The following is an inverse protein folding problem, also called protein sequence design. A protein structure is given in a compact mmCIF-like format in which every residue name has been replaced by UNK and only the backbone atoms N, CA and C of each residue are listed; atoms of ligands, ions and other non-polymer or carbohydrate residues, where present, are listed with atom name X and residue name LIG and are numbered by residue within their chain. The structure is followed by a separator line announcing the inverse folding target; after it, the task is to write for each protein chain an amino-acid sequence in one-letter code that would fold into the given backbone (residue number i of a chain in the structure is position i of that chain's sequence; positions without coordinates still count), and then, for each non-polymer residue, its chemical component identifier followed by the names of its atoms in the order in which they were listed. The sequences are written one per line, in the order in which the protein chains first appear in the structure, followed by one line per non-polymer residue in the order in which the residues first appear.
data_IF_987391218866
#
_entry.id   IF_987391218866
#
_cell.length_a   1.000
_cell.length_b   1.000
_cell.length_c   1.000
_cell.angle_alpha   90.00
_cell.angle_beta   90.00
_cell.angle_gamma   90.00
#
_symmetry.space_group_name_H-M   'P 1'
#
loop_
_entity.id
_entity.type
_entity.pdbx_description
1 polymer ?
#
# COMPACT_ATOMS: atom_id res chain seq x y z
N UNK A 1 47.78 -73.64 -36.60
CA UNK A 1 48.47 -72.55 -35.61
C UNK A 1 47.32 -71.81 -35.49
N UNK A 2 46.47 -71.54 -35.01
CA UNK A 2 45.91 -69.97 -35.11
C UNK A 2 46.40 -68.78 -34.58
N UNK A 3 46.70 -67.81 -35.81
CA UNK A 3 47.16 -67.03 -35.44
C UNK A 3 46.56 -66.01 -34.23
N UNK A 4 47.32 -65.02 -33.57
CA UNK A 4 46.69 -64.50 -32.42
C UNK A 4 47.06 -62.87 -33.37
N UNK A 5 45.58 -62.27 -33.16
CA UNK A 5 45.77 -61.19 -33.76
C UNK A 5 45.61 -60.16 -32.61
N UNK A 6 46.58 -59.50 -31.84
CA UNK A 6 46.52 -58.47 -31.12
C UNK A 6 45.99 -57.27 -31.41
N UNK A 7 44.98 -56.80 -31.07
CA UNK A 7 44.01 -55.66 -31.42
C UNK A 7 44.76 -54.38 -30.75
N UNK A 8 45.46 -53.82 -31.69
CA UNK A 8 46.14 -52.09 -31.51
C UNK A 8 44.87 -51.44 -31.28
N UNK A 9 44.44 -50.60 -30.33
CA UNK A 9 43.13 -49.46 -30.06
C UNK A 9 43.51 -48.50 -30.26
N UNK A 10 43.60 -47.74 -31.65
CA UNK A 10 44.02 -46.69 -31.72
C UNK A 10 42.94 -45.67 -31.41
N UNK A 11 42.91 -45.06 -30.07
CA UNK A 11 42.11 -43.67 -29.57
C UNK A 11 42.22 -42.64 -30.81
N UNK A 12 41.34 -42.66 -31.24
CA UNK A 12 40.77 -41.35 -32.27
C UNK A 12 40.58 -40.43 -31.77
N UNK A 13 41.96 -39.70 -30.68
CA UNK A 13 42.07 -38.55 -30.33
C UNK A 13 41.90 -37.74 -31.68
N UNK A 14 41.50 -36.95 -31.48
CA UNK A 14 41.27 -35.80 -32.92
C UNK A 14 42.27 -34.84 -31.98
N UNK A 15 43.43 -34.86 -32.22
CA UNK A 15 44.48 -33.62 -32.14
C UNK A 15 44.27 -33.24 -33.53
N UNK A 16 44.00 -31.63 -33.77
CA UNK A 16 44.34 -31.06 -34.21
C UNK A 16 45.72 -30.61 -34.33
N UNK A 17 46.47 -31.67 -35.34
CA UNK A 17 47.47 -31.17 -35.93
C UNK A 17 46.92 -30.43 -36.77
N UNK A 18 47.84 -28.95 -36.63
CA UNK A 18 47.97 -27.62 -37.59
C UNK A 18 49.03 -28.35 -38.38
N UNK A 19 48.83 -28.86 -39.16
CA UNK A 19 49.55 -29.17 -40.77
C UNK A 19 49.83 -27.69 -41.26
N UNK A 20 50.96 -27.03 -40.79
CA UNK A 20 51.76 -26.09 -41.78
C UNK A 20 52.27 -26.31 -42.63
N UNK A 21 51.26 -26.26 -43.96
CA UNK A 21 51.49 -26.69 -45.07
C UNK A 21 51.84 -25.48 -45.72
N UNK A 22 51.71 -24.42 -45.32
CA UNK A 22 52.66 -23.26 -45.19
C UNK A 22 53.56 -22.98 -44.49
N UNK A 23 54.84 -23.13 -44.08
CA UNK A 23 55.81 -22.64 -43.78
C UNK A 23 56.05 -20.70 -44.24
N UNK A 24 56.12 -19.80 -43.52
CA UNK A 24 56.13 -18.63 -44.05
C UNK A 24 57.41 -18.32 -45.13
N UNK A 25 56.77 -18.47 -46.50
CA UNK A 25 57.69 -17.93 -46.89
C UNK A 25 57.74 -16.09 -47.24
N UNK A 26 58.63 -16.02 -47.41
CA UNK A 26 59.27 -14.48 -46.69
C UNK A 26 58.64 -13.24 -47.59
N UNK A 27 57.50 -12.83 -47.72
CA UNK A 27 56.57 -12.02 -48.00
C UNK A 27 56.24 -11.18 -47.48
N UNK A 28 57.71 -10.58 -46.66
CA UNK A 28 58.10 -9.21 -45.77
C UNK A 28 58.72 -8.58 -46.65
N UNK A 29 59.05 -9.13 -48.39
CA UNK A 29 59.75 -8.32 -49.50
C UNK A 29 59.09 -8.07 -50.21
N UNK A 30 57.97 -8.36 -50.59
CA UNK A 30 57.28 -8.05 -51.92
C UNK A 30 56.20 -6.48 -51.62
N UNK A 31 56.74 -6.02 -52.31
CA UNK A 31 55.60 -4.58 -52.27
C UNK A 31 54.31 -4.41 -52.02
N UNK A 32 53.78 -5.39 -52.77
CA UNK A 32 52.23 -5.46 -52.92
C UNK A 32 51.98 -6.45 -51.66
N UNK A 33 52.57 -7.47 -51.37
CA UNK A 33 51.72 -7.85 -49.73
C UNK A 33 51.69 -6.57 -48.89
N UNK A 34 52.81 -5.89 -48.74
CA UNK A 34 53.20 -4.68 -47.35
C UNK A 34 52.05 -3.87 -47.72
N UNK A 35 51.57 -3.51 -49.02
CA UNK A 35 50.14 -2.63 -48.77
C UNK A 35 49.12 -3.82 -48.80
N UNK A 36 49.12 -4.86 -49.07
CA UNK A 36 47.62 -5.55 -47.76
C UNK A 36 47.18 -5.58 -47.10
N UNK A 37 49.04 -6.30 -46.31
CA UNK A 37 49.05 -5.71 -45.36
C UNK A 37 48.40 -4.73 -44.27
N UNK A 38 49.03 -3.79 -44.74
CA UNK A 38 49.27 -2.32 -43.90
C UNK A 38 47.49 -2.06 -44.07
N UNK A 39 46.61 -2.32 -45.42
CA UNK A 39 45.47 -1.83 -45.39
C UNK A 39 44.68 -2.75 -44.41
N UNK A 40 45.15 -3.68 -44.27
CA UNK A 40 44.37 -5.31 -43.65
C UNK A 40 44.39 -4.39 -42.07
N UNK A 41 45.96 -3.82 -41.60
CA UNK A 41 46.25 -3.56 -39.86
C UNK A 41 45.45 -2.27 -40.31
N UNK A 42 45.26 -1.68 -40.66
CA UNK A 42 44.65 0.16 -40.83
C UNK A 42 43.20 -0.57 -40.59
N UNK A 43 42.54 -1.41 -40.97
CA UNK A 43 41.25 -1.51 -41.11
C UNK A 43 40.44 -2.41 -39.50
N UNK A 44 41.30 -3.27 -40.03
CA UNK A 44 41.40 -4.09 -38.26
C UNK A 44 41.82 -2.96 -37.04
N UNK A 45 42.55 -2.05 -36.89
CA UNK A 45 42.75 -1.61 -35.70
C UNK A 45 41.50 -0.28 -35.81
N UNK A 46 41.00 0.13 -36.68
CA UNK A 46 39.58 0.94 -36.99
C UNK A 46 38.66 0.41 -36.43
N UNK A 47 38.52 -1.36 -36.68
CA UNK A 47 37.16 -1.81 -36.21
C UNK A 47 37.32 -2.31 -34.80
N UNK A 48 38.66 -2.68 -34.25
CA UNK A 48 39.04 -2.78 -32.74
C UNK A 48 38.29 -1.91 -31.91
N UNK A 49 38.90 -0.44 -32.58
CA UNK A 49 38.35 1.17 -31.85
C UNK A 49 36.87 1.59 -31.55
N UNK A 50 36.57 0.80 -33.11
CA UNK A 50 34.62 1.31 -32.88
C UNK A 50 33.99 -0.10 -32.16
N UNK A 51 34.37 -1.13 -32.24
CA UNK A 51 33.81 -2.08 -31.41
C UNK A 51 34.37 -2.04 -29.59
N UNK A 52 35.67 -1.12 -29.16
CA UNK A 52 35.55 -1.11 -27.69
C UNK A 52 35.12 0.25 -27.35
N UNK A 53 34.81 1.35 -28.39
CA UNK A 53 34.11 2.62 -28.13
C UNK A 53 32.53 1.95 -27.58
N UNK A 54 31.98 1.11 -28.68
CA UNK A 54 30.51 0.45 -28.74
C UNK A 54 30.68 -0.32 -27.25
N UNK A 55 31.58 -0.93 -26.63
CA UNK A 55 31.61 -2.03 -25.48
C UNK A 55 31.61 -1.25 -24.50
N UNK A 56 32.15 0.09 -24.81
CA UNK A 56 32.25 1.06 -23.64
C UNK A 56 31.28 2.03 -22.98
N UNK A 57 30.55 2.20 -24.22
CA UNK A 57 28.84 2.52 -24.26
C UNK A 57 28.38 1.94 -23.42
N UNK A 58 27.68 0.53 -23.94
CA UNK A 58 27.12 -0.37 -23.56
C UNK A 58 27.37 -0.39 -22.06
N UNK A 59 28.34 -0.81 -21.67
CA UNK A 59 28.93 -0.92 -20.38
C UNK A 59 28.14 0.50 -19.28
N UNK A 60 28.17 1.60 -20.55
CA UNK A 60 28.29 2.68 -19.25
C UNK A 60 26.47 3.04 -19.36
N UNK A 61 25.65 2.52 -19.73
CA UNK A 61 24.44 2.27 -20.13
C UNK A 61 24.09 1.04 -19.10
N UNK A 62 24.49 0.07 -18.89
CA UNK A 62 24.38 -1.18 -18.26
C UNK A 62 24.44 -0.50 -16.50
N UNK A 63 25.70 0.14 -16.46
CA UNK A 63 25.65 0.76 -14.99
C UNK A 63 24.72 1.84 -14.50
N UNK A 64 24.53 2.61 -15.49
CA UNK A 64 23.78 3.52 -14.74
C UNK A 64 21.94 2.87 -15.03
N UNK A 65 21.87 1.65 -15.48
CA UNK A 65 20.47 1.16 -14.84
C UNK A 65 20.31 0.26 -14.04
N UNK A 66 22.01 0.06 -13.72
CA UNK A 66 22.00 -0.93 -12.13
C UNK A 66 21.76 -0.04 -11.22
N UNK A 67 22.92 1.09 -11.44
CA UNK A 67 22.54 1.99 -10.20
C UNK A 67 21.32 2.63 -10.00
N UNK A 68 20.62 3.31 -11.15
CA UNK A 68 18.97 3.89 -10.87
C UNK A 68 18.36 2.38 -10.28
N UNK A 69 18.65 1.27 -10.11
CA UNK A 69 17.80 0.62 -10.12
C UNK A 69 17.81 -0.40 -8.65
N UNK A 70 19.45 -0.17 -8.10
CA UNK A 70 19.57 -0.13 -6.82
C UNK A 70 19.49 1.20 -5.50
N UNK A 71 19.36 1.99 -6.52
CA UNK A 71 18.84 3.48 -5.75
C UNK A 71 17.21 3.36 -5.85
N UNK A 72 16.67 2.74 -6.25
CA UNK A 72 15.29 2.67 -6.30
C UNK A 72 14.92 1.60 -5.32
N UNK A 73 15.61 0.16 -5.08
CA UNK A 73 15.80 -1.14 -4.09
C UNK A 73 16.17 -0.30 -3.19
N UNK A 74 17.08 0.40 -2.22
CA UNK A 74 17.59 0.74 -1.31
C UNK A 74 16.43 2.02 -0.64
N UNK A 75 15.58 3.11 -1.76
CA UNK A 75 15.28 3.57 -1.23
C UNK A 75 13.18 3.22 -0.64
N UNK A 76 13.20 1.92 -1.44
CA UNK A 76 12.02 1.35 -0.96
C UNK A 76 12.25 0.52 -0.15
N UNK A 77 13.50 -0.08 0.42
CA UNK A 77 13.62 -0.53 1.99
C UNK A 77 13.49 0.28 2.74
N UNK A 78 14.35 1.11 2.63
CA UNK A 78 14.26 2.32 3.20
C UNK A 78 12.53 3.25 4.03
N UNK A 79 11.96 3.15 3.03
CA UNK A 79 10.60 3.50 3.13
C UNK A 79 9.78 2.41 4.32
N UNK A 80 9.61 1.21 3.59
CA UNK A 80 9.43 -0.13 4.03
C UNK A 80 10.04 -0.20 6.05
N UNK A 81 11.01 0.02 6.46
CA UNK A 81 11.65 0.40 7.49
C UNK A 81 10.70 1.07 7.79
N UNK A 82 10.63 2.55 7.50
CA UNK A 82 10.01 3.75 8.07
C UNK A 82 8.83 3.51 8.93
N UNK A 83 8.34 2.69 7.58
CA UNK A 83 6.79 2.44 7.91
C UNK A 83 6.28 1.33 8.54
N UNK A 84 7.66 -0.40 8.74
CA UNK A 84 7.42 -0.75 9.64
C UNK A 84 7.73 -0.79 11.42
N UNK A 85 8.41 0.30 11.80
CA UNK A 85 9.05 0.37 12.72
C UNK A 85 7.90 1.91 13.10
N UNK A 86 7.12 2.54 12.44
CA UNK A 86 6.20 3.40 12.69
C UNK A 86 4.70 2.62 13.05
N UNK A 87 4.41 1.29 12.36
CA UNK A 87 3.29 0.52 12.81
C UNK A 87 3.57 0.32 13.94
N UNK A 88 4.98 -0.29 14.37
CA UNK A 88 5.06 -1.34 15.54
C UNK A 88 5.08 -0.22 16.68
N UNK A 89 5.65 1.00 16.98
CA UNK A 89 5.21 2.08 17.75
C UNK A 89 3.91 2.28 18.29
N UNK A 90 2.75 2.87 17.06
CA UNK A 90 1.51 2.43 17.00
C UNK A 90 0.73 1.38 18.10
N UNK A 91 1.47 0.35 17.64
CA UNK A 91 1.07 -1.04 18.25
C UNK A 91 0.87 -1.46 19.38
N UNK A 92 2.26 -1.07 19.80
CA UNK A 92 3.01 -0.29 21.02
C UNK A 92 1.81 0.30 22.72
N UNK A 93 1.36 1.70 21.31
CA UNK A 93 0.29 2.29 22.43
C UNK A 93 -1.33 1.93 22.21
N UNK A 94 -1.33 1.29 21.65
CA UNK A 94 -2.81 0.14 21.86
C UNK A 94 -2.95 -1.15 22.11
N UNK A 95 -1.53 -1.40 22.63
CA UNK A 95 -1.39 -2.59 23.98
C UNK A 95 -2.28 -1.87 25.47
N UNK A 96 -3.71 -2.32 25.80
CA UNK A 96 -3.83 -2.29 27.37
C UNK A 96 -3.54 -1.58 28.28
N UNK A 97 -3.86 -1.02 28.68
CA UNK A 97 -3.97 -0.65 30.28
C UNK A 97 -4.63 1.06 30.72
N UNK A 98 -4.97 1.88 28.95
CA UNK A 98 -5.52 3.33 29.71
C UNK A 98 -6.73 3.37 29.01
N UNK A 99 -7.42 2.91 29.24
CA UNK A 99 -9.42 3.14 28.90
C UNK A 99 -9.64 3.75 30.43
N UNK A 100 -9.57 5.24 30.88
CA UNK A 100 -10.04 5.71 31.67
C UNK A 100 -12.24 5.89 31.02
N UNK A 101 -13.05 5.62 31.65
CA UNK A 101 -14.05 5.64 30.99
C UNK A 101 -14.58 7.19 31.25
N UNK A 102 -14.73 8.15 30.68
CA UNK A 102 -15.16 9.63 30.44
C UNK A 102 -15.79 10.30 30.15
N UNK A 103 -16.91 10.34 30.08
CA UNK A 103 -17.45 11.38 29.28
C UNK A 103 -17.46 12.32 28.40
N UNK A 104 -18.40 12.28 27.29
CA UNK A 104 -18.36 12.87 26.37
C UNK A 104 -19.19 14.09 26.51
N UNK A 105 -18.63 15.23 26.65
CA UNK A 105 -18.51 16.54 26.54
C UNK A 105 -17.37 17.39 25.84
N UNK A 106 -17.91 18.14 24.56
CA UNK A 106 -16.96 19.05 23.66
C UNK A 106 -15.39 19.25 24.14
N UNK A 107 -14.61 18.28 23.29
CA UNK A 107 -13.23 18.86 22.56
C UNK A 107 -12.77 18.22 21.64
N UNK A 108 -13.16 17.58 20.65
CA UNK A 108 -12.55 16.79 19.16
C UNK A 108 -11.85 17.71 17.98
N UNK A 109 -12.45 19.71 18.17
CA UNK A 109 -12.00 20.18 17.50
C UNK A 109 -11.14 20.77 17.69
N UNK A 110 -10.77 20.82 19.42
CA UNK A 110 -9.40 21.74 19.97
C UNK A 110 -7.75 21.31 19.84
N UNK A 111 -7.77 19.60 20.19
CA UNK A 111 -6.88 18.89 19.95
C UNK A 111 -6.50 18.34 18.60
N UNK A 112 -6.99 18.68 17.27
CA UNK A 112 -6.49 18.52 16.41
C UNK A 112 -5.54 19.62 15.76
N UNK A 113 -5.80 20.78 16.16
CA UNK A 113 -5.07 22.24 16.22
C UNK A 113 -3.57 22.20 16.19
N UNK A 114 -3.45 21.99 17.71
CA UNK A 114 -2.00 21.14 18.10
C UNK A 114 -1.21 20.21 17.99
N UNK A 115 -1.50 19.10 17.20
CA UNK A 115 -1.00 17.76 16.79
C UNK A 115 -0.27 18.25 15.08
N UNK A 116 -0.66 19.20 14.61
CA UNK A 116 -0.82 19.56 13.36
C UNK A 116 0.84 20.28 13.22
N UNK A 117 0.66 21.08 14.19
CA UNK A 117 1.90 22.46 14.65
C UNK A 117 3.45 21.59 14.96
N UNK A 118 3.15 20.62 15.58
CA UNK A 118 4.19 19.86 16.03
C UNK A 118 5.16 19.34 14.99
N UNK A 119 4.63 18.82 13.87
CA UNK A 119 5.19 18.55 12.59
C UNK A 119 5.90 19.35 11.97
N UNK A 120 5.73 20.70 12.16
CA UNK A 120 6.30 21.55 11.19
C UNK A 120 7.91 22.51 11.38
N UNK A 121 8.75 21.53 13.02
CA UNK A 121 9.25 22.24 13.45
C UNK A 121 10.82 21.52 13.11
N UNK A 122 11.09 20.03 12.46
CA UNK A 122 11.76 20.11 12.49
C UNK A 122 12.49 19.85 11.17
N UNK A 123 12.28 20.30 10.19
CA UNK A 123 12.53 21.28 8.84
C UNK A 123 13.32 22.27 8.72
N UNK A 124 13.02 23.29 10.17
CA UNK A 124 13.61 24.29 10.01
C UNK A 124 15.36 24.47 10.59
N UNK A 125 15.84 23.97 9.56
CA UNK A 125 17.57 24.34 9.70
C UNK A 125 18.41 23.47 9.14
N UNK A 126 19.03 24.21 8.09
CA UNK A 126 20.04 23.94 7.94
C UNK A 126 21.09 22.75 6.92
N UNK A 127 21.14 22.33 5.95
CA UNK A 127 21.67 21.60 5.04
C UNK A 127 21.39 20.49 5.05
N UNK A 128 20.44 19.83 3.86
CA UNK A 128 21.05 18.75 2.86
C UNK A 128 20.89 19.28 1.45
N UNK A 129 22.12 19.13 0.79
CA UNK A 129 22.33 19.24 -0.61
C UNK A 129 21.87 17.68 -1.16
N UNK A 130 20.72 17.55 -1.98
CA UNK A 130 20.88 16.20 -3.23
C UNK A 130 18.71 16.23 -3.78
N UNK A 131 18.09 17.00 -3.09
CA UNK A 131 17.03 16.70 -3.53
C UNK A 131 16.11 17.30 -4.68
N UNK A 132 16.77 17.65 -6.22
CA UNK A 132 16.78 18.06 -6.88
C UNK A 132 16.17 17.32 -8.32
N UNK A 133 16.63 16.03 -7.78
CA UNK A 133 16.46 15.02 -8.63
C UNK A 133 15.24 13.54 -8.20
N UNK A 134 14.44 13.55 -7.24
CA UNK A 134 13.48 12.92 -6.69
C UNK A 134 11.73 13.18 -7.08
N UNK A 135 11.45 14.25 -7.81
CA UNK A 135 10.04 14.95 -8.09
C UNK A 135 9.04 13.82 -9.02
N UNK A 136 10.18 12.81 -9.88
CA UNK A 136 9.16 12.14 -10.76
C UNK A 136 9.21 10.52 -10.47
N UNK A 137 9.83 10.07 -9.61
CA UNK A 137 10.33 8.47 -9.01
C UNK A 137 9.70 8.46 -7.73
N UNK A 138 9.89 9.46 -6.85
CA UNK A 138 8.67 9.52 -5.68
C UNK A 138 7.23 9.83 -6.13
N UNK A 139 6.89 10.12 -7.15
CA UNK A 139 5.46 10.34 -7.60
C UNK A 139 5.05 9.29 -7.92
N UNK A 140 5.40 8.84 -9.00
CA UNK A 140 5.24 7.09 -9.44
C UNK A 140 5.08 6.35 -8.58
N UNK A 141 6.23 5.83 -7.37
CA UNK A 141 5.82 5.32 -6.26
C UNK A 141 4.40 5.48 -5.49
N UNK A 142 4.58 7.31 -5.27
CA UNK A 142 2.89 7.23 -4.47
C UNK A 142 1.84 6.68 -5.08
N UNK A 143 1.84 7.26 -6.46
CA UNK A 143 0.74 6.61 -7.30
C UNK A 143 0.13 5.23 -7.31
N UNK A 144 1.49 4.46 -7.01
CA UNK A 144 1.11 2.98 -7.09
C UNK A 144 0.67 2.20 -5.63
N UNK A 145 1.06 3.05 -4.46
CA UNK A 145 0.62 3.07 -2.92
C UNK A 145 -1.27 3.73 -2.86
N UNK A 146 -1.23 4.78 -3.45
CA UNK A 146 -2.71 5.16 -3.53
C UNK A 146 -3.76 4.26 -3.44
N UNK A 147 -4.06 2.91 -4.45
CA UNK A 147 -4.91 1.88 -4.41
C UNK A 147 -4.46 1.45 -3.28
N UNK A 148 -3.82 0.78 -2.82
CA UNK A 148 -3.45 0.07 -1.12
C UNK A 148 -3.83 1.18 -0.47
N UNK A 149 -3.68 1.90 -0.31
CA UNK A 149 -4.16 3.10 1.04
C UNK A 149 -5.60 2.94 0.85
N UNK A 150 -6.63 3.26 0.17
CA UNK A 150 -7.89 3.24 -0.45
C UNK A 150 -8.23 2.23 0.12
N UNK A 151 -7.84 0.80 -0.12
CA UNK A 151 -8.34 -0.49 -0.28
C UNK A 151 -8.43 -0.67 1.56
N UNK A 152 -7.62 -0.68 2.11
CA UNK A 152 -7.01 -0.40 3.44
C UNK A 152 -8.20 0.61 4.31
N UNK A 153 -8.34 1.41 3.79
CA UNK A 153 -8.84 2.24 4.53
C UNK A 153 -10.52 1.87 4.52
N UNK A 154 -10.95 2.02 2.94
CA UNK A 154 -11.90 0.87 3.38
C UNK A 154 -12.41 -0.28 3.67
N UNK A 155 -11.50 -1.41 4.23
CA UNK A 155 -11.59 -1.79 4.96
C UNK A 155 -12.03 -1.76 6.35
N UNK A 156 -10.98 -0.72 6.85
CA UNK A 156 -11.33 -0.26 8.18
C UNK A 156 -12.73 0.79 8.20
N UNK A 157 -13.13 1.30 7.62
CA UNK A 157 -14.76 1.87 7.06
C UNK A 157 -15.25 0.45 7.63
N UNK A 158 -15.76 -0.63 6.45
CA UNK A 158 -16.40 -1.48 6.84
C UNK A 158 -16.27 -2.17 7.99
N UNK A 159 -15.33 -2.55 8.74
CA UNK A 159 -15.07 -2.84 10.02
C UNK A 159 -15.86 -1.92 11.22
N UNK A 160 -15.47 -0.80 11.50
CA UNK A 160 -16.20 0.43 12.09
C UNK A 160 -17.46 0.27 11.52
N UNK A 161 -18.22 -0.02 10.91
CA UNK A 161 -19.62 0.44 10.43
C UNK A 161 -20.41 -0.99 11.08
N UNK A 162 -19.47 -2.19 10.45
CA UNK A 162 -20.27 -3.47 10.94
C UNK A 162 -20.51 -3.40 12.14
N UNK A 163 -19.32 -2.89 13.47
CA UNK A 163 -19.68 -3.24 14.85
C UNK A 163 -20.71 -2.01 15.34
N UNK A 164 -20.49 -0.45 14.76
CA UNK A 164 -21.82 0.77 14.58
C UNK A 164 -23.36 -0.22 14.59
N UNK A 165 -23.36 -0.61 13.34
CA UNK A 165 -24.28 -1.02 12.96
C UNK A 165 -24.79 -2.47 13.77
N UNK A 166 -23.74 -3.58 14.24
CA UNK A 166 -24.07 -4.11 15.18
C UNK A 166 -24.60 -4.10 16.68
N UNK A 167 -24.32 -2.86 16.98
CA UNK A 167 -24.78 -2.59 18.21
C UNK A 167 -25.86 -1.66 18.26
N UNK A 168 -26.46 -0.98 17.37
CA UNK A 168 -27.62 -0.61 16.86
C UNK A 168 -28.49 -1.54 16.72
N UNK A 169 -28.19 -2.62 15.88
CA UNK A 169 -29.36 -3.56 15.85
C UNK A 169 -29.45 -4.15 18.02
N UNK A 170 -28.86 -4.49 17.88
CA UNK A 170 -28.81 -4.76 19.47
C UNK A 170 -29.50 -3.71 19.91
N UNK A 171 -29.43 -2.82 20.11
CA UNK A 171 -30.12 -1.78 20.95
C UNK A 171 -31.56 -1.62 20.83
N UNK A 172 -31.99 -1.65 19.41
CA UNK A 172 -33.28 -1.63 19.07
C UNK A 172 -33.97 -2.12 19.42
N UNK A 173 -33.08 -4.08 19.37
CA UNK A 173 -34.27 -5.65 19.69
C UNK A 173 -34.17 -5.13 21.25
N UNK A 174 -33.32 -5.10 21.82
CA UNK A 174 -33.22 -5.02 23.35
C UNK A 174 -34.72 -4.06 24.03
N UNK A 175 -34.50 -2.43 23.09
CA UNK A 175 -35.91 -1.58 22.86
C UNK A 175 -36.88 -2.28 23.08
N UNK A 176 -36.95 -3.18 22.02
CA UNK A 176 -38.34 -3.83 21.71
C UNK A 176 -38.91 -4.92 22.41
N UNK A 177 -37.91 -5.82 23.22
CA UNK A 177 -38.21 -6.01 24.18
C UNK A 177 -38.57 -5.83 25.86
N UNK A 178 -38.13 -5.37 26.10
CA UNK A 178 -38.50 -4.00 27.35
C UNK A 178 -39.98 -3.76 27.07
N UNK A 179 -40.28 -3.02 25.72
CA UNK A 179 -41.49 -2.64 25.15
C UNK A 179 -42.25 -3.89 25.65
N UNK A 180 -41.97 -5.05 25.17
CA UNK A 180 -42.91 -6.17 25.11
C UNK A 180 -43.34 -6.62 26.83
N UNK A 181 -41.96 -6.69 27.39
CA UNK A 181 -42.41 -7.20 28.90
C UNK A 181 -43.09 -5.85 29.96
N UNK A 182 -42.94 -4.69 29.39
CA UNK A 182 -43.86 -3.76 29.89
C UNK A 182 -45.30 -3.55 29.39
N UNK A 183 -45.31 -4.06 28.59
CA UNK A 183 -47.16 -3.72 27.75
C UNK A 183 -47.85 -5.29 28.10
N UNK A 184 -46.86 -6.18 28.73
CA UNK A 184 -47.63 -7.08 29.10
C UNK A 184 -48.81 -6.86 30.68
N UNK A 185 -49.76 -7.69 29.78
CA UNK A 185 -50.89 -7.68 31.11
C UNK A 185 -50.99 -8.79 32.83
N UNK A 186 -49.74 -9.89 32.32
CA UNK A 186 -49.61 -10.58 33.36
C UNK A 186 -48.38 -10.29 34.54
N UNK A 187 -48.40 -10.79 35.79
CA UNK A 187 -47.52 -10.62 36.84
C UNK A 187 -46.21 -11.20 36.34
N UNK A 188 -46.09 -12.26 35.37
CA UNK A 188 -45.36 -13.31 34.58
C UNK A 188 -44.05 -12.96 34.03
N UNK A 189 -44.06 -11.36 33.59
CA UNK A 189 -43.79 -10.99 32.88
C UNK A 189 -42.07 -10.98 32.94
N UNK A 190 -41.10 -11.23 32.01
CA UNK A 190 -39.66 -11.51 32.04
C UNK A 190 -39.27 -10.60 31.30
N UNK A 191 -38.19 -10.07 31.76
CA UNK A 191 -37.20 -9.35 31.22
C UNK A 191 -36.43 -9.85 30.12
N UNK A 192 -36.59 -9.54 28.81
CA UNK A 192 -35.79 -10.88 27.37
C UNK A 192 -34.45 -10.41 27.32
N UNK A 193 -34.42 -8.83 27.35
CA UNK A 193 -33.11 -7.92 27.00
C UNK A 193 -31.76 -8.94 27.35
N UNK A 194 -31.62 -9.50 28.29
CA UNK A 194 -30.28 -10.23 28.55
C UNK A 194 -30.00 -11.55 27.52
N UNK A 195 -30.89 -12.09 26.74
CA UNK A 195 -30.97 -13.24 25.78
C UNK A 195 -30.09 -12.67 24.99
N UNK A 196 -30.04 -10.78 24.29
CA UNK A 196 -29.47 -10.24 22.94
C UNK A 196 -28.08 -10.13 23.37
N UNK A 197 -27.15 -10.91 22.50
CA UNK A 197 -25.96 -10.69 22.32
C UNK A 197 -25.68 -10.11 20.75
N UNK A 198 -23.90 -9.46 21.06
CA UNK A 198 -23.77 -9.13 19.23
C UNK A 198 -23.67 -10.34 18.36
N UNK A 199 -24.08 -11.83 18.95
CA UNK A 199 -23.56 -12.37 17.60
C UNK A 199 -25.47 -13.16 17.32
N UNK A 200 -26.24 -13.09 18.27
CA UNK A 200 -27.15 -13.88 18.08
C UNK A 200 -28.61 -12.80 17.70
N UNK A 201 -28.49 -11.55 17.82
CA UNK A 201 -28.98 -10.91 17.58
C UNK A 201 -30.07 -10.61 16.21
N UNK A 202 -29.81 -11.61 15.35
CA UNK A 202 -30.20 -11.67 13.69
C UNK A 202 -30.80 -13.07 13.91
N UNK A 203 -30.36 -13.81 14.72
CA UNK A 203 -31.16 -15.42 14.86
C UNK A 203 -32.07 -16.10 16.06
N UNK A 204 -33.61 -15.45 15.35
CA UNK A 204 -34.66 -15.94 16.46
C UNK A 204 -34.58 -17.25 16.97
N UNK A 205 -33.90 -18.32 16.56
CA UNK A 205 -33.52 -19.69 16.97
C UNK A 205 -32.45 -19.35 18.08
N UNK A 206 -31.39 -18.79 17.78
CA UNK A 206 -30.23 -18.68 18.95
C UNK A 206 -30.76 -17.64 20.31
N UNK A 207 -31.60 -16.91 19.36
CA UNK A 207 -32.42 -16.21 20.95
C UNK A 207 -32.69 -17.29 21.73
N UNK A 208 -33.70 -18.04 21.50
CA UNK A 208 -34.95 -18.46 22.42
C UNK A 208 -33.71 -19.85 22.98
N UNK A 209 -32.90 -20.38 22.81
CA UNK A 209 -31.84 -21.48 22.98
C UNK A 209 -31.23 -20.61 24.30
N UNK A 210 -30.79 -19.68 23.82
CA UNK A 210 -29.99 -18.61 25.02
C UNK A 210 -31.66 -17.99 26.16
N UNK A 211 -32.70 -17.79 25.72
CA UNK A 211 -33.86 -17.74 26.81
C UNK A 211 -34.65 -19.02 27.62
N UNK A 212 -34.05 -20.37 27.14
CA UNK A 212 -33.99 -21.15 27.75
C UNK A 212 -33.04 -21.97 28.49
N UNK A 213 -31.81 -21.45 28.22
CA UNK A 213 -30.60 -21.65 29.15
C UNK A 213 -31.13 -20.58 30.42
N UNK A 214 -31.34 -18.83 30.32
CA UNK A 214 -31.29 -18.20 30.95
C UNK A 214 -32.64 -18.24 32.04
N UNK A 215 -33.60 -18.70 31.63
CA UNK A 215 -34.87 -18.24 32.29
C UNK A 215 -35.65 -19.55 32.85
N UNK A 216 -34.85 -20.86 31.87
CA UNK A 216 -35.24 -22.20 32.18
C UNK A 216 -36.42 -22.59 33.48
N UNK A 217 -35.56 -22.35 34.80
CA UNK A 217 -36.47 -22.09 35.88
C UNK A 217 -37.12 -21.15 36.32
N UNK A 218 -37.04 -20.05 36.05
CA UNK A 218 -37.39 -18.79 35.89
C UNK A 218 -39.40 -18.99 35.35
N UNK A 219 -38.93 -19.94 34.54
CA UNK A 219 -40.35 -20.36 33.67
C UNK A 219 -41.11 -21.28 34.29
N UNK A 220 -40.75 -22.13 35.29
CA UNK A 220 -41.52 -22.92 36.51
C UNK A 220 -42.60 -22.22 36.70
N UNK A 221 -44.00 -22.28 36.91
CA UNK A 221 -45.06 -21.94 37.80
C UNK A 221 -45.44 -23.13 39.37
N UNK A 222 -43.98 -23.33 39.71
CA UNK A 222 -44.46 -24.46 40.59
C UNK A 222 -45.49 -25.55 40.86
N UNK A 223 -46.01 -25.61 39.83
CA UNK A 223 -47.05 -26.29 40.07
C UNK A 223 -47.13 -27.81 38.80
N UNK A 224 -45.52 -27.55 37.93
CA UNK A 224 -45.27 -29.36 36.80
C UNK A 224 -46.17 -28.10 35.37
N UNK A 225 -46.27 -26.90 36.01
CA UNK A 225 -46.61 -26.47 34.40
C UNK A 225 -45.48 -24.80 34.20
N UNK A 226 -45.37 -23.99 33.07
CA UNK A 226 -44.89 -23.35 32.78
C UNK A 226 -45.96 -21.97 32.99
N UNK A 227 -45.30 -20.74 32.86
CA UNK A 227 -45.47 -19.64 33.03
C UNK A 227 -46.56 -19.02 31.57
N UNK A 228 -47.28 -18.14 31.52
CA UNK A 228 -48.26 -17.82 30.56
C UNK A 228 -46.60 -17.04 29.12
N UNK A 229 -46.32 -16.17 30.05
CA UNK A 229 -45.25 -15.42 29.05
C UNK A 229 -44.32 -16.68 28.32
N UNK A 230 -43.44 -17.19 29.12
CA UNK A 230 -42.87 -18.61 28.44
C UNK A 230 -43.16 -19.35 27.62
N UNK A 231 -44.67 -19.68 27.71
CA UNK A 231 -45.30 -20.85 26.98
C UNK A 231 -45.28 -19.65 25.47
N UNK A 232 -45.70 -18.54 25.71
CA UNK A 232 -45.91 -17.16 24.46
C UNK A 232 -44.67 -17.46 23.90
N UNK A 233 -43.66 -17.26 24.21
CA UNK A 233 -42.10 -16.32 23.82
C UNK A 233 -40.86 -17.41 23.89
N UNK A 234 -41.04 -18.61 24.78
CA UNK A 234 -39.97 -19.59 24.34
C UNK A 234 -40.22 -20.38 24.22
N UNK A 235 -41.50 -21.27 24.93
CA UNK A 235 -41.47 -22.73 24.72
C UNK A 235 -42.68 -23.07 23.45
N UNK A 236 -43.47 -22.28 23.31
CA UNK A 236 -44.51 -23.31 21.87
C UNK A 236 -44.80 -21.55 21.22
N UNK A 237 -44.26 -21.58 20.21
CA UNK A 237 -44.26 -20.59 18.92
C UNK A 237 -43.11 -19.73 19.00
N UNK A 238 -42.33 -19.97 20.27
CA UNK A 238 -41.43 -18.36 20.43
C UNK A 238 -40.48 -18.37 19.01
N UNK A 239 -40.21 -18.88 17.95
CA UNK A 239 -39.66 -18.68 16.87
C UNK A 239 -40.70 -17.31 16.56
N UNK A 240 -41.75 -17.90 15.72
CA UNK A 240 -43.23 -16.68 15.50
C UNK A 240 -42.75 -15.76 15.84
N UNK A 241 -42.95 -15.42 17.27
CA UNK A 241 -43.11 -14.64 18.70
C UNK A 241 -41.70 -13.51 18.59
N UNK A 242 -40.92 -14.32 18.11
CA UNK A 242 -39.36 -13.30 18.12
C UNK A 242 -38.82 -12.57 17.16
N UNK A 243 -39.42 -13.80 15.50
CA UNK A 243 -39.03 -12.91 14.09
C UNK A 243 -39.32 -11.74 14.63
N UNK A 244 -41.10 -10.98 14.52
CA UNK A 244 -40.84 -9.44 13.74
C UNK A 244 -39.83 -8.56 15.27
N UNK A 245 -39.33 -8.96 16.68
CA UNK A 245 -37.91 -8.50 16.76
C UNK A 245 -36.79 -8.75 16.57
N UNK A 246 -36.76 -9.96 15.87
CA UNK A 246 -35.15 -10.12 15.08
C UNK A 246 -35.38 -9.53 14.35
N UNK A 247 -36.23 -9.00 13.39
CA UNK A 247 -36.35 -8.20 11.97
C UNK A 247 -36.07 -6.55 12.51
N UNK A 248 -36.98 -6.22 13.34
CA UNK A 248 -36.71 -4.73 13.92
C UNK A 248 -34.93 -4.46 14.02
N UNK A 249 -34.40 -5.60 15.00
CA UNK A 249 -33.35 -5.75 14.97
C UNK A 249 -32.41 -5.61 14.06
N UNK A 250 -32.36 -6.59 12.78
CA UNK A 250 -31.96 -6.56 11.55
C UNK A 250 -32.29 -5.38 10.52
N UNK A 251 -33.61 -5.01 10.60
CA UNK A 251 -34.07 -3.59 9.62
C UNK A 251 -33.35 -2.63 10.51
N UNK A 252 -32.97 -2.02 11.60
CA UNK A 252 -31.86 -0.96 12.36
C UNK A 252 -30.28 -1.35 11.59
N UNK A 253 -29.90 -2.64 11.62
CA UNK A 253 -28.46 -2.78 11.18
C UNK A 253 -28.42 -2.74 10.10
N UNK A 254 -29.31 -2.65 8.69
CA UNK A 254 -29.07 -2.51 7.70
C UNK A 254 -28.96 -1.37 7.34
N UNK A 255 -29.90 -0.18 8.07
CA UNK A 255 -30.26 1.09 8.10
C UNK A 255 -28.69 1.77 8.68
N UNK A 256 -28.11 1.61 9.56
CA UNK A 256 -27.33 2.04 10.08
C UNK A 256 -26.05 1.89 9.84
N UNK A 257 -25.81 0.02 9.37
CA UNK A 257 -25.03 -0.30 8.37
C UNK A 257 -24.22 0.12 7.11
N UNK A 258 -25.51 1.00 6.45
CA UNK A 258 -26.07 1.62 5.55
C UNK A 258 -25.07 2.99 5.60
N UNK A 259 -25.54 3.49 6.53
CA UNK A 259 -25.23 5.30 6.77
C UNK A 259 -24.28 5.31 6.94
N UNK A 260 -23.61 4.60 7.98
CA UNK A 260 -22.34 4.13 8.51
C UNK A 260 -21.07 3.82 7.76
N UNK A 261 -21.46 2.88 6.68
CA UNK A 261 -20.62 2.82 5.87
C UNK A 261 -20.60 4.12 4.93
N UNK A 262 -21.25 4.71 3.97
CA UNK A 262 -21.12 5.35 3.74
C UNK A 262 -20.39 6.27 3.96
N UNK A 263 -20.47 7.16 5.33
CA UNK A 263 -19.81 8.31 6.00
C UNK A 263 -18.76 8.04 5.99
N UNK A 264 -18.00 6.89 6.78
CA UNK A 264 -17.20 6.13 6.84
C UNK A 264 -16.13 6.23 5.61
N UNK A 265 -16.29 5.28 4.61
CA UNK A 265 -16.25 5.48 3.35
C UNK A 265 -15.70 7.10 2.62
N UNK A 266 -16.68 8.04 2.63
CA UNK A 266 -16.28 9.12 1.75
C UNK A 266 -14.90 9.80 3.44
N UNK A 267 -15.24 9.63 4.95
CA UNK A 267 -14.17 10.54 5.40
C UNK A 267 -12.69 10.11 5.23
N UNK A 268 -12.66 8.78 5.08
CA UNK A 268 -11.40 7.74 5.14
C UNK A 268 -10.75 8.25 3.67
N UNK A 269 -11.49 8.23 2.68
CA UNK A 269 -11.11 8.94 1.60
C UNK A 269 -10.45 10.13 0.64
N UNK A 270 -11.07 11.08 1.35
CA UNK A 270 -11.08 12.76 1.77
C UNK A 270 -9.84 12.51 2.80
N UNK A 271 -9.93 11.62 3.73
CA UNK A 271 -8.13 11.95 4.53
C UNK A 271 -7.32 11.18 3.48
N UNK A 272 -7.38 10.23 3.02
CA UNK A 272 -6.80 9.53 1.74
C UNK A 272 -5.98 10.91 0.79
N UNK A 273 -6.89 11.31 0.03
CA UNK A 273 -6.95 12.37 -0.75
C UNK A 273 -6.60 13.52 -0.17
N UNK A 274 -6.77 14.38 0.96
CA UNK A 274 -5.98 15.42 1.60
C UNK A 274 -4.36 15.09 1.66
N UNK A 275 -4.49 13.88 2.23
CA UNK A 275 -3.09 13.36 1.97
C UNK A 275 -2.07 13.48 0.83
N UNK A 276 -2.68 12.69 0.32
CA UNK A 276 -2.07 12.57 -1.10
C UNK A 276 -1.95 14.13 -1.73
N UNK A 277 -2.89 14.70 -1.24
CA UNK A 277 -2.62 16.40 -2.30
C UNK A 277 -1.39 17.06 -1.53
N UNK A 278 -1.17 17.26 -0.07
CA UNK A 278 -0.50 17.43 0.86
C UNK A 278 1.34 17.61 0.15
N UNK A 279 1.18 15.78 -0.27
CA UNK A 279 2.34 15.12 -0.84
C UNK A 279 2.64 15.67 -2.29
N UNK A 280 1.55 16.37 -3.02
CA UNK A 280 1.37 16.60 -4.16
C UNK A 280 2.17 18.04 -4.34
N UNK A 281 1.73 18.56 -3.11
CA UNK A 281 1.94 20.25 -3.33
C UNK A 281 3.37 20.23 -2.81
N UNK A 282 3.53 19.35 -2.09
CA UNK A 282 5.16 19.39 -1.65
C UNK A 282 6.28 18.95 -2.48
N UNK A 283 5.93 18.13 -3.48
CA UNK A 283 6.78 18.04 -4.52
C UNK A 283 6.42 19.27 -5.75
N UNK A 284 5.43 19.43 -6.25
CA UNK A 284 5.04 20.56 -7.07
C UNK A 284 5.81 21.69 -6.91
N UNK A 285 6.51 22.68 -5.37
CA UNK A 285 6.77 23.51 -4.97
C UNK A 285 7.77 24.00 -5.27
N UNK A 286 9.07 22.62 -5.31
CA UNK A 286 10.51 23.04 -5.97
C UNK A 286 10.31 22.77 -7.36
N UNK A 287 9.51 22.33 -8.09
CA UNK A 287 9.79 22.27 -9.66
C UNK A 287 9.30 23.38 -9.90
N UNK A 288 8.29 24.05 -9.60
CA UNK A 288 8.35 25.56 -9.81
C UNK A 288 9.05 26.17 -9.53
N UNK A 289 9.71 25.99 -8.25
CA UNK A 289 10.94 27.04 -7.90
C UNK A 289 12.01 26.84 -8.70
N UNK A 290 12.66 25.44 -9.35
CA UNK A 290 13.56 25.73 -10.38
C UNK A 290 13.50 25.96 -11.80
N UNK A 291 11.71 26.22 -12.26
CA UNK A 291 11.30 26.76 -13.27
C UNK A 291 11.65 28.53 -13.35
N UNK A 292 10.94 28.92 -11.80
CA UNK A 292 11.23 30.51 -11.95
C UNK A 292 12.80 30.99 -12.13
N UNK A 293 13.57 29.62 -11.84
CA UNK A 293 15.11 30.29 -11.43
C UNK A 293 15.82 30.06 -12.94
N UNK A 294 14.99 29.07 -13.38
CA UNK A 294 16.00 29.00 -15.18
C UNK A 294 15.38 30.05 -16.16
N UNK A 295 13.94 30.56 -15.99
CA UNK A 295 13.48 31.40 -16.41
C UNK A 295 14.12 32.75 -16.12
N UNK A 296 14.45 33.24 -15.10
CA UNK A 296 15.31 34.39 -14.82
C UNK A 296 16.95 33.91 -15.21
N UNK A 297 16.84 33.20 -14.98
CA UNK A 297 18.58 33.11 -15.81
C UNK A 297 18.57 33.28 -17.86
N UNK A 298 17.89 32.39 -17.90
CA UNK A 298 17.65 32.59 -19.44
C UNK A 298 17.12 34.10 -19.94
N UNK A 299 16.70 34.86 -19.30
CA UNK A 299 16.03 36.36 -19.12
C UNK A 299 17.43 37.25 -18.93
N UNK A 300 18.50 37.20 -17.78
CA UNK A 300 19.66 37.45 -17.94
C UNK A 300 20.71 37.54 -19.14
N UNK A 301 20.61 36.19 -19.34
CA UNK A 301 21.66 35.75 -20.74
C UNK A 301 20.88 36.14 -21.35
N UNK A 302 19.67 36.59 -22.06
CA UNK A 302 19.39 37.44 -23.22
C UNK A 302 19.75 38.72 -23.10
N UNK A 303 19.48 39.60 -21.97
CA UNK A 303 20.13 40.74 -22.10
C UNK A 303 21.77 40.62 -22.20
N UNK A 304 22.31 40.15 -21.33
CA UNK A 304 23.82 39.98 -21.42
C UNK A 304 24.23 39.84 -23.15
N UNK A 305 23.12 38.67 -23.93
CA UNK A 305 24.04 38.25 -24.84
C UNK A 305 23.67 39.40 -26.09
N UNK A 306 22.45 40.21 -25.87
CA UNK A 306 22.14 41.63 -26.69
C UNK A 306 23.44 42.45 -26.48
N UNK A 307 23.28 42.86 -25.20
CA UNK A 307 24.43 43.97 -24.78
C UNK A 307 25.66 43.56 -25.13
N UNK A 308 26.13 42.21 -25.56
CA UNK A 308 27.21 41.56 -26.29
C UNK A 308 27.12 42.51 -27.90
N UNK A 309 26.26 41.76 -28.20
CA UNK A 309 26.25 41.96 -29.83
C UNK A 309 25.98 43.83 -30.34
N UNK A 310 24.84 44.60 -29.10
CA UNK A 310 25.09 45.98 -29.71
C UNK A 310 26.47 46.41 -29.06
N UNK A 311 27.38 46.20 -28.29
CA UNK A 311 28.96 46.37 -27.95
C UNK A 311 29.70 46.06 -29.27
N UNK A 312 29.47 44.97 -29.78
CA UNK A 312 29.98 44.42 -31.34
C UNK A 312 30.20 45.53 -32.44
N UNK A 313 28.56 45.77 -32.45
CA UNK A 313 28.41 46.65 -33.66
C UNK A 313 29.18 48.62 -33.36
N UNK A 314 28.87 48.07 -32.41
CA UNK A 314 29.74 49.65 -32.28
C UNK A 314 31.22 49.92 -32.58
N UNK A 315 32.24 48.84 -32.88
CA UNK A 315 33.55 48.54 -32.81
C UNK A 315 33.58 48.93 -34.62
N UNK A 316 32.45 48.29 -35.37
CA UNK A 316 32.85 48.00 -36.54
C UNK A 316 32.46 49.24 -37.58
N UNK A 317 31.71 50.70 -36.99
CA UNK A 317 31.64 52.28 -37.23
C UNK A 317 33.50 52.73 -36.65
#
# INVERSE_FOLDING_TARGET
YKPYITPRHIQTTRLLCECELFAPQNYDNDPEMKRVMQQFHDRTTQRFQEYDERLQERRQICKDTCDKEIQKIILKDKIEKELTETFSELHTDIQSDGIPTCICEKSLADKMEKGCLSCGGVFGGGVMPGFGAIGGTALYALNQLKPAAITAAKDAAVTKATALATQAGVDALVSKLKELSSSWVGNDALDLSPIVNKLNFKCPTALIERAKELFGEACSNGKGGTTSFCNSYIYYGGEVALEPFAEAGIAKYKTEFASQKALLEAAELDAVDAKYAFWQTANIAPIVAIVVIVLIMVIIYLILRYRRKKKMKKKLQ
#
